data_IF_799380519762
#
_entry.id   IF_799380519762
#
_cell.length_a   1.000
_cell.length_b   1.000
_cell.length_c   1.000
_cell.angle_alpha   90.00
_cell.angle_beta   90.00
_cell.angle_gamma   90.00
#
_symmetry.space_group_name_H-M   'P 1'
#
loop_
_entity.id
_entity.type
_entity.pdbx_description
1 polymer ?
#
# COMPACT_ATOMS: atom_id res chain seq x y z
N UNK A 1 -13.77 -9.71 -2.58
CA UNK A 1 -13.66 -11.11 -3.30
C UNK A 1 -12.02 -11.50 -3.25
N UNK A 2 -11.48 -12.22 -2.33
CA UNK A 2 -10.10 -12.95 -2.27
C UNK A 2 -10.15 -13.97 -2.62
N UNK A 3 -8.42 -14.23 -3.89
CA UNK A 3 -8.08 -15.04 -4.52
C UNK A 3 -6.60 -15.78 -3.61
N UNK A 4 -6.28 -16.16 -4.71
CA UNK A 4 -5.36 -17.38 -3.89
C UNK A 4 -5.18 -17.67 -2.73
N UNK A 5 -6.53 -18.66 -2.07
CA UNK A 5 -6.38 -19.11 -0.25
C UNK A 5 -6.00 -18.16 0.27
N UNK A 6 -6.86 -16.81 -0.02
CA UNK A 6 -6.75 -15.20 0.66
C UNK A 6 -5.49 -14.98 0.36
N UNK A 7 -4.46 -15.48 -0.54
CA UNK A 7 -2.89 -13.98 -0.49
C UNK A 7 -3.02 -13.13 -1.15
N UNK A 8 -4.47 -12.85 -2.18
CA UNK A 8 -3.96 -11.75 -3.16
C UNK A 8 -5.53 -11.23 -3.11
N UNK A 9 -5.45 -9.94 -3.11
CA UNK A 9 -7.04 -8.98 -3.22
C UNK A 9 -6.98 -8.16 -5.01
N UNK A 10 -7.91 -8.01 -5.18
CA UNK A 10 -8.06 -7.35 -6.23
C UNK A 10 -8.50 -5.99 -5.92
N UNK A 11 -9.51 -5.76 -4.55
CA UNK A 11 -9.63 -4.47 -4.30
C UNK A 11 -8.41 -3.54 -3.94
N UNK A 12 -9.04 -1.93 -4.74
CA UNK A 12 -7.82 -1.34 -4.15
C UNK A 12 -7.49 -1.24 -2.84
N UNK A 13 -6.48 -0.04 -2.88
CA UNK A 13 -6.10 -0.10 -0.90
C UNK A 13 -4.70 -0.34 -0.64
N UNK A 14 -4.07 -0.83 -1.79
CA UNK A 14 -2.65 -1.35 -1.65
C UNK A 14 -1.51 -0.61 -2.35
N UNK A 15 -0.61 -0.21 -2.17
CA UNK A 15 0.43 -0.01 -3.08
C UNK A 15 1.59 0.00 -2.63
N UNK A 16 2.60 0.11 -3.93
CA UNK A 16 3.74 -0.36 -4.07
C UNK A 16 4.80 0.68 -3.43
N UNK A 17 6.17 0.12 -2.64
CA UNK A 17 6.88 1.01 -2.05
C UNK A 17 8.57 0.61 -2.49
N UNK A 18 7.96 2.24 -3.24
CA UNK A 18 9.77 2.29 -4.04
C UNK A 18 10.46 3.03 -2.88
N UNK A 19 12.29 2.59 -2.85
CA UNK A 19 13.24 2.97 -3.06
C UNK A 19 14.62 3.13 -3.45
N UNK A 20 14.55 4.21 -3.97
CA UNK A 20 16.06 4.66 -5.68
C UNK A 20 15.32 3.80 -7.17
N UNK A 21 13.97 4.01 -7.22
CA UNK A 21 13.34 3.15 -8.19
C UNK A 21 13.48 1.88 -8.53
N UNK A 22 13.36 1.15 -6.82
CA UNK A 22 12.85 -0.49 -6.85
C UNK A 22 12.02 -0.47 -5.75
N UNK A 23 11.35 -1.59 -5.85
CA UNK A 23 10.33 -1.91 -5.14
C UNK A 23 10.98 -2.66 -4.16
N UNK A 24 10.53 -2.35 -2.55
CA UNK A 24 11.43 -3.34 -1.45
C UNK A 24 10.09 -3.82 -1.02
N UNK A 25 8.64 -3.57 -1.45
CA UNK A 25 7.74 -3.73 -0.49
C UNK A 25 6.28 -3.42 -1.02
N UNK A 26 5.66 -3.49 -0.11
CA UNK A 26 4.12 -2.58 -0.13
C UNK A 26 3.59 -2.45 0.97
N UNK A 27 2.55 -1.65 0.72
CA UNK A 27 1.45 -0.82 2.28
C UNK A 27 0.40 -0.73 1.78
N UNK A 28 -0.50 -1.81 2.97
CA UNK A 28 -2.00 -1.89 2.43
C UNK A 28 -2.58 -1.06 3.71
N UNK A 29 -4.13 -0.27 3.22
CA UNK A 29 -4.94 -0.37 4.28
C UNK A 29 -6.13 -1.00 3.57
N UNK A 30 -7.15 -1.37 5.00
CA UNK A 30 -8.90 -2.02 4.05
C UNK A 30 -9.92 -1.54 5.69
N UNK A 31 -10.34 -0.94 4.83
CA UNK A 31 -11.50 -0.52 5.82
C UNK A 31 -13.11 0.75 5.37
N UNK A 32 -12.13 2.11 4.50
CA UNK A 32 -12.87 2.69 3.74
C UNK A 32 -13.18 2.25 2.31
N UNK A 33 -13.62 3.09 1.61
CA UNK A 33 -13.42 3.66 0.37
C UNK A 33 -12.11 3.05 -0.49
N UNK A 34 -11.95 2.46 -1.53
CA UNK A 34 -10.61 2.41 -1.89
C UNK A 34 -10.03 3.41 -1.86
N UNK A 35 -10.42 4.94 -2.29
CA UNK A 35 -9.66 6.36 -2.19
C UNK A 35 -8.88 6.59 -1.13
N UNK A 36 -10.22 5.89 -0.09
CA UNK A 36 -9.69 6.47 1.43
C UNK A 36 -8.33 5.55 1.94
N UNK A 37 -8.72 4.45 1.44
CA UNK A 37 -7.72 2.86 1.80
C UNK A 37 -5.92 3.76 0.71
N UNK A 38 -6.08 3.96 0.33
CA UNK A 38 -5.11 4.38 -0.92
C UNK A 38 -4.23 5.82 -0.20
N UNK A 39 -5.20 6.79 0.70
CA UNK A 39 -4.69 7.69 1.24
C UNK A 39 -3.93 7.46 2.19
N UNK A 40 -4.42 6.55 3.23
CA UNK A 40 -3.85 5.84 4.35
C UNK A 40 -2.78 5.75 4.29
N UNK A 41 -2.79 4.38 3.07
CA UNK A 41 -1.34 3.89 2.73
C UNK A 41 -0.37 4.34 2.01
N UNK A 42 -0.29 5.73 1.12
CA UNK A 42 0.41 6.98 0.66
C UNK A 42 1.10 7.31 2.16
N UNK A 43 0.12 7.62 3.09
CA UNK A 43 0.65 8.70 4.34
C UNK A 43 1.64 7.63 4.53
N UNK A 44 1.28 6.42 5.26
CA UNK A 44 2.50 5.47 5.54
C UNK A 44 4.07 5.61 4.93
N UNK A 45 3.62 5.09 3.26
CA UNK A 45 4.51 5.91 2.51
C UNK A 45 5.46 7.00 2.79
N UNK A 46 5.16 8.13 2.89
CA UNK A 46 5.68 9.21 3.39
C UNK A 46 6.20 9.69 4.03
N UNK A 47 5.88 9.21 5.14
CA UNK A 47 6.51 8.97 6.51
C UNK A 47 7.82 8.13 6.45
N UNK A 48 7.71 6.83 5.72
CA UNK A 48 8.93 6.10 5.71
C UNK A 48 10.21 6.68 4.77
N UNK A 49 9.40 7.18 3.51
CA UNK A 49 10.55 8.02 2.83
C UNK A 49 11.01 9.07 3.58
N UNK A 50 10.28 9.95 4.37
CA UNK A 50 10.79 10.93 4.95
C UNK A 50 11.74 10.48 6.35
N UNK A 51 11.71 9.58 6.77
CA UNK A 51 12.95 8.89 8.05
C UNK A 51 13.84 7.87 7.46
N UNK A 52 13.99 7.97 6.23
CA UNK A 52 15.00 7.30 5.39
C UNK A 52 16.27 8.28 4.44
N UNK A 53 15.70 9.75 4.64
CA UNK A 53 16.68 10.90 4.32
C UNK A 53 16.97 11.64 4.86
#
# INVERSE_FOLDING_TARGET
>A
HVSNQGRFMIVAGGLPLFVNEEIVGGVGCSSGTPDQDEVVAQAGIDVFLKAKG
#
